data_IF_098811206306
#
_entry.id   IF_098811206306
#
_cell.length_a   1.000
_cell.length_b   1.000
_cell.length_c   1.000
_cell.angle_alpha   90.00
_cell.angle_beta   90.00
_cell.angle_gamma   90.00
#
_symmetry.space_group_name_H-M   'P 1'
#
loop_
_entity.id
_entity.type
_entity.pdbx_description
1 polymer ?
#
# COMPACT_ATOMS: atom_id res chain seq x y z
N UNK A 1 13.21 -11.76 23.66
CA UNK A 1 12.75 -11.75 22.39
C UNK A 1 13.64 -10.58 20.83
N UNK A 2 14.23 -11.62 20.20
CA UNK A 2 14.69 -10.49 19.21
C UNK A 2 14.04 -10.90 18.04
N UNK A 3 13.59 -9.66 17.36
CA UNK A 3 12.61 -9.64 16.01
C UNK A 3 13.45 -9.19 14.60
N UNK A 4 13.32 -9.82 13.58
CA UNK A 4 14.23 -9.48 12.74
C UNK A 4 12.44 -9.03 11.65
N UNK A 5 12.98 -7.93 10.61
CA UNK A 5 12.03 -8.17 9.40
C UNK A 5 13.07 -7.89 8.28
N UNK A 6 12.06 -9.15 7.18
CA UNK A 6 12.63 -9.39 6.04
C UNK A 6 12.62 -8.32 5.27
N UNK A 7 13.04 -7.57 4.87
CA UNK A 7 12.88 -5.78 3.12
C UNK A 7 13.70 -6.42 2.35
N UNK A 8 12.91 -7.36 1.33
CA UNK A 8 13.16 -7.36 0.27
C UNK A 8 12.62 -5.49 -0.63
N UNK A 9 11.60 -5.49 -0.51
CA UNK A 9 10.64 -4.25 -0.56
C UNK A 9 10.44 -3.62 -0.35
N UNK A 10 10.60 -1.95 -1.05
CA UNK A 10 10.52 -0.98 -0.33
C UNK A 10 9.31 -0.76 0.72
N UNK A 11 8.29 -1.19 -0.42
CA UNK A 11 6.68 -1.12 0.21
C UNK A 11 6.63 -1.47 1.48
N UNK A 12 7.12 -2.75 1.71
CA UNK A 12 7.26 -3.84 3.17
C UNK A 12 7.39 -2.99 4.63
N UNK A 13 8.55 -1.76 4.42
CA UNK A 13 8.39 -0.84 5.51
C UNK A 13 7.48 0.03 6.00
N UNK A 14 5.80 0.02 5.15
CA UNK A 14 5.38 0.85 5.49
C UNK A 14 4.27 -0.54 6.04
N UNK A 15 3.97 -1.41 6.19
CA UNK A 15 3.73 -2.60 6.93
C UNK A 15 4.15 -3.00 8.58
N UNK A 16 5.49 -3.06 8.60
CA UNK A 16 6.54 -2.58 9.55
C UNK A 16 6.71 -1.65 10.82
N UNK A 17 7.09 -1.08 9.90
CA UNK A 17 7.52 0.46 10.80
C UNK A 17 6.61 0.38 12.07
N UNK A 18 5.21 0.38 11.90
CA UNK A 18 3.63 0.43 12.95
C UNK A 18 4.24 -0.62 13.59
N UNK A 19 4.46 -2.03 13.63
CA UNK A 19 5.10 -3.29 14.28
C UNK A 19 6.15 -2.86 14.87
N UNK A 20 7.28 -2.57 14.07
CA UNK A 20 8.75 -2.49 14.90
C UNK A 20 8.40 -1.27 15.76
N UNK A 21 7.70 0.16 15.61
CA UNK A 21 7.48 1.48 16.56
C UNK A 21 7.05 0.56 17.96
N UNK A 22 6.27 -0.35 17.90
CA UNK A 22 5.36 -1.09 18.87
C UNK A 22 6.44 -1.99 19.66
N UNK A 23 6.89 -2.92 19.04
CA UNK A 23 8.20 -3.61 19.51
C UNK A 23 9.11 -3.04 20.45
N UNK A 24 9.57 -1.91 19.63
CA UNK A 24 10.69 -0.88 20.40
C UNK A 24 10.36 -0.12 21.51
N UNK A 25 8.70 -0.05 22.14
CA UNK A 25 8.60 1.12 23.15
C UNK A 25 8.45 -0.68 23.73
N UNK A 26 7.99 -1.78 23.57
CA UNK A 26 8.13 -2.96 24.55
C UNK A 26 9.25 -3.62 25.10
N UNK A 27 10.45 -2.28 24.70
CA UNK A 27 11.88 -3.20 24.74
C UNK A 27 12.09 -4.39 24.37
N UNK A 28 12.17 -4.58 23.04
CA UNK A 28 11.93 -5.35 22.27
C UNK A 28 12.89 -5.38 21.17
N UNK A 29 14.35 -6.61 21.56
CA UNK A 29 15.31 -6.26 20.44
C UNK A 29 14.64 -6.70 19.01
N UNK A 30 14.77 -5.47 18.26
CA UNK A 30 14.49 -5.61 16.70
C UNK A 30 15.52 -4.93 15.61
N UNK A 31 15.70 -5.94 14.72
CA UNK A 31 16.36 -5.47 13.36
C UNK A 31 16.34 -5.61 12.35
N UNK A 32 16.51 -5.26 11.28
CA UNK A 32 16.25 -5.38 10.16
C UNK A 32 16.80 -6.07 8.87
N UNK A 33 16.48 -7.20 8.16
CA UNK A 33 17.48 -7.40 7.30
C UNK A 33 17.40 -6.98 5.41
N UNK A 34 17.74 -6.03 5.36
CA UNK A 34 17.07 -5.01 4.12
C UNK A 34 18.17 -5.29 2.95
N UNK A 35 17.44 -5.68 1.85
CA UNK A 35 18.11 -6.42 0.40
C UNK A 35 18.33 -5.27 -0.07
N UNK A 36 19.57 -4.94 -0.68
CA UNK A 36 20.46 -4.52 -1.86
C UNK A 36 19.43 -4.15 -3.06
N UNK A 37 18.74 -2.87 -3.82
CA UNK A 37 18.21 -2.69 -4.38
C UNK A 37 18.24 -1.59 -5.03
N UNK A 38 19.17 -1.26 -6.23
CA UNK A 38 19.32 -0.18 -7.44
C UNK A 38 18.73 0.65 -7.18
N UNK A 39 17.20 0.46 -7.34
CA UNK A 39 16.34 1.20 -7.65
C UNK A 39 15.67 2.04 -6.40
N UNK A 40 16.31 1.10 -5.45
CA UNK A 40 15.66 2.06 -4.13
C UNK A 40 16.56 2.32 -2.82
N UNK A 41 17.85 1.42 -2.86
CA UNK A 41 18.78 1.66 -1.51
C UNK A 41 18.35 3.03 -0.94
N UNK A 42 19.12 4.24 -2.04
CA UNK A 42 18.73 5.51 -1.25
C UNK A 42 17.46 5.48 -0.01
N UNK A 43 16.83 5.27 -0.64
CA UNK A 43 15.01 5.50 -0.14
C UNK A 43 15.38 4.20 1.20
N UNK A 44 15.92 3.18 1.05
CA UNK A 44 15.63 2.69 1.99
C UNK A 44 16.77 2.97 2.93
N UNK A 45 17.85 3.27 2.70
CA UNK A 45 19.14 3.85 3.56
C UNK A 45 18.19 5.10 4.52
N UNK A 46 17.68 6.30 3.61
CA UNK A 46 17.14 7.09 4.56
C UNK A 46 15.46 6.79 5.58
N UNK A 47 15.20 5.53 5.29
CA UNK A 47 14.18 5.16 6.26
C UNK A 47 15.15 4.41 7.20
N UNK A 48 15.86 3.54 7.26
CA UNK A 48 17.01 3.38 8.29
C UNK A 48 17.64 3.99 9.46
N UNK A 49 17.73 5.50 8.81
CA UNK A 49 18.56 6.39 9.58
C UNK A 49 17.49 7.37 9.88
N UNK A 50 16.24 7.61 9.50
CA UNK A 50 15.36 8.31 9.87
C UNK A 50 14.42 7.67 11.63
N UNK A 51 14.18 6.01 10.82
CA UNK A 51 13.49 5.89 12.08
C UNK A 51 14.32 4.66 13.10
N UNK A 52 15.90 5.36 13.28
CA UNK A 52 17.17 4.81 14.22
C UNK A 52 17.17 2.94 14.34
N UNK A 53 16.79 2.04 12.90
CA UNK A 53 17.01 0.91 12.54
C UNK A 53 17.82 0.33 12.51
N UNK A 54 18.51 -0.53 13.54
CA UNK A 54 19.36 -1.35 13.53
C UNK A 54 19.21 -2.43 12.19
N UNK A 55 19.85 -2.51 11.24
CA UNK A 55 20.12 -3.00 10.03
C UNK A 55 21.54 -3.77 9.39
N UNK A 56 20.62 -4.53 8.96
CA UNK A 56 22.09 -5.81 7.99
C UNK A 56 21.32 -5.51 6.60
N UNK A 57 22.91 -5.57 5.95
CA UNK A 57 22.51 -4.72 4.26
C UNK A 57 22.88 -6.67 3.66
N UNK A 58 21.49 -6.82 2.79
CA UNK A 58 21.58 -8.35 2.01
C UNK A 58 21.52 -8.08 0.87
N UNK A 59 23.25 -8.77 0.01
CA UNK A 59 23.60 -9.08 -1.10
C UNK A 59 22.94 -9.34 -2.09
N UNK A 60 22.26 -10.75 -1.23
CA UNK A 60 21.69 -12.15 -2.04
C UNK A 60 21.00 -12.58 -1.05
N UNK A 61 19.91 -13.23 -1.91
CA UNK A 61 18.57 -14.18 -1.35
C UNK A 61 19.08 -15.33 -0.87
N UNK A 62 20.24 -15.59 -0.96
CA UNK A 62 21.10 -16.84 -0.49
C UNK A 62 21.88 -16.04 0.47
N UNK A 63 22.23 -15.36 1.04
CA UNK A 63 23.01 -14.00 2.26
C UNK A 63 22.06 -14.04 3.41
N UNK A 64 21.06 -13.78 2.84
CA UNK A 64 20.14 -13.87 4.24
C UNK A 64 19.91 -15.12 5.13
N UNK A 65 19.73 -16.49 4.31
CA UNK A 65 19.92 -17.16 5.25
C UNK A 65 21.08 -17.44 6.24
N UNK A 66 22.17 -17.53 5.66
CA UNK A 66 23.19 -17.19 6.73
C UNK A 66 23.36 -16.10 8.05
N UNK A 67 22.93 -14.94 7.78
CA UNK A 67 22.67 -13.79 8.32
C UNK A 67 21.75 -14.23 9.31
N UNK A 68 20.33 -15.19 9.28
CA UNK A 68 19.73 -15.36 9.59
C UNK A 68 19.65 -16.74 10.97
N UNK A 69 20.70 -17.80 10.14
CA UNK A 69 21.41 -18.80 11.17
C UNK A 69 22.15 -18.00 12.11
N UNK A 70 22.97 -17.46 12.04
CA UNK A 70 24.37 -16.71 12.54
C UNK A 70 23.68 -15.61 14.04
N UNK A 71 22.52 -14.92 13.55
CA UNK A 71 21.69 -14.03 14.54
C UNK A 71 20.85 -15.56 15.23
N UNK A 72 20.49 -15.92 15.08
CA UNK A 72 19.47 -16.80 15.06
C UNK A 72 18.11 -16.30 16.37
N UNK A 73 17.33 -15.28 15.59
CA UNK A 73 16.47 -14.86 15.87
C UNK A 73 14.80 -15.32 16.29
N UNK A 74 14.11 -14.62 17.57
CA UNK A 74 12.87 -15.82 17.88
C UNK A 74 12.10 -15.67 16.75
N UNK A 75 11.74 -14.48 15.90
CA UNK A 75 11.00 -14.23 15.10
C UNK A 75 11.27 -13.24 13.64
N UNK A 76 10.74 -14.03 12.77
CA UNK A 76 11.37 -13.52 11.38
C UNK A 76 9.97 -13.27 10.73
N UNK A 77 9.49 -11.67 10.18
CA UNK A 77 8.89 -11.12 9.58
C UNK A 77 8.90 -11.40 7.95
N UNK A 78 7.81 -11.83 7.24
CA UNK A 78 8.43 -12.06 5.68
C UNK A 78 6.99 -11.25 5.08
N UNK A 79 7.34 -10.66 4.00
CA UNK A 79 6.18 -9.91 2.88
C UNK A 79 5.88 -10.72 1.81
N UNK A 80 6.41 -11.83 2.16
CA UNK A 80 6.01 -13.28 0.93
C UNK A 80 6.97 -14.30 0.81
N UNK A 81 6.50 -15.59 0.59
CA UNK A 81 7.10 -16.65 0.50
C UNK A 81 9.12 -16.37 0.75
N UNK A 82 9.32 -17.22 1.54
CA UNK A 82 10.67 -17.61 1.95
C UNK A 82 11.23 -18.94 1.57
N UNK A 83 12.52 -18.57 0.44
CA UNK A 83 12.63 -20.38 -0.05
C UNK A 83 13.45 -21.23 0.75
N UNK A 84 14.22 -20.52 1.99
CA UNK A 84 14.74 -21.63 3.34
C UNK A 84 14.83 -21.48 4.27
N UNK A 85 12.38 -21.31 4.53
CA UNK A 85 12.24 -21.39 5.47
C UNK A 85 12.13 -22.33 6.72
N UNK A 86 12.63 -24.23 5.52
CA UNK A 86 13.01 -25.35 6.52
C UNK A 86 14.94 -24.96 6.77
N UNK A 87 15.41 -24.31 6.62
CA UNK A 87 16.62 -24.02 6.81
C UNK A 87 17.06 -22.60 8.28
N UNK A 88 16.20 -22.52 8.92
CA UNK A 88 15.80 -21.27 9.84
C UNK A 88 16.40 -22.19 10.88
N UNK A 89 17.01 -21.39 11.85
CA UNK A 89 17.40 -22.31 13.58
C UNK A 89 16.08 -22.81 13.92
N UNK A 90 16.17 -24.00 14.38
CA UNK A 90 14.64 -24.63 15.08
C UNK A 90 14.08 -23.87 16.26
N UNK A 91 14.68 -22.62 17.05
CA UNK A 91 14.04 -21.71 18.11
C UNK A 91 13.40 -20.77 17.18
N UNK A 92 13.48 -20.53 15.71
CA UNK A 92 13.06 -19.31 15.17
C UNK A 92 11.91 -19.60 14.31
N UNK A 93 10.50 -18.99 14.60
CA UNK A 93 9.59 -18.99 14.13
C UNK A 93 9.24 -18.09 13.03
N UNK A 94 8.58 -18.43 11.56
CA UNK A 94 8.49 -17.40 10.74
C UNK A 94 7.33 -17.07 10.65
N UNK A 95 7.01 -15.76 10.27
CA UNK A 95 5.80 -14.95 10.28
C UNK A 95 5.51 -14.52 8.87
N UNK A 96 3.93 -14.13 8.36
CA UNK A 96 3.61 -14.05 7.25
C UNK A 96 2.66 -12.89 7.51
N UNK A 97 3.60 -11.40 6.76
CA UNK A 97 3.00 -10.40 7.14
C UNK A 97 2.88 -9.59 5.85
N UNK A 98 1.33 -9.20 4.95
CA UNK A 98 1.40 -9.07 3.84
C UNK A 98 1.52 -7.57 3.79
N UNK A 99 2.40 -6.92 2.54
CA UNK A 99 1.95 -5.43 2.60
C UNK A 99 0.39 -4.79 1.89
N UNK A 100 0.02 -5.43 1.14
CA UNK A 100 -1.10 -5.30 0.12
C UNK A 100 -2.76 -5.39 0.63
N UNK A 101 -3.19 -5.04 0.87
CA UNK A 101 -5.03 -5.26 1.30
C UNK A 101 -5.63 -5.24 -0.21
N UNK A 102 -6.46 -6.04 -0.43
CA UNK A 102 -7.19 -6.21 -1.34
C UNK A 102 -7.43 -8.02 -1.84
N UNK A 103 -8.31 -7.76 -3.09
CA UNK A 103 -8.80 -8.75 -3.70
C UNK A 103 -7.65 -9.56 -4.21
N UNK A 104 -7.04 -9.48 -4.66
CA UNK A 104 -5.68 -10.17 -5.68
C UNK A 104 -5.85 -11.75 -4.51
N UNK A 105 -5.43 -12.40 -6.13
CA UNK A 105 -5.18 -14.30 -5.54
C UNK A 105 -3.67 -14.30 -5.51
N UNK A 106 -2.96 -13.27 -6.02
CA UNK A 106 -1.51 -13.10 -5.21
C UNK A 106 -1.57 -13.03 -4.10
N UNK A 107 -2.30 -12.12 -3.43
CA UNK A 107 -2.43 -12.20 -1.83
C UNK A 107 -3.33 -13.63 -0.89
N UNK A 108 -3.38 -14.67 -1.67
CA UNK A 108 -4.32 -15.78 -0.86
C UNK A 108 -3.20 -16.90 -1.42
N UNK A 109 -2.43 -16.74 -2.52
CA UNK A 109 -1.68 -17.93 -2.61
C UNK A 109 -0.30 -17.73 -2.60
N UNK A 110 0.04 -16.64 -1.22
CA UNK A 110 1.24 -16.68 -0.49
C UNK A 110 1.81 -17.71 0.64
N UNK A 111 0.44 -18.20 0.88
CA UNK A 111 0.38 -19.60 2.33
C UNK A 111 0.63 -20.71 1.21
N UNK A 112 1.04 -20.64 0.17
CA UNK A 112 1.70 -21.93 -0.53
C UNK A 112 3.00 -22.44 0.06
N UNK A 113 3.81 -21.66 0.86
CA UNK A 113 4.80 -21.56 1.76
C UNK A 113 4.09 -21.13 2.99
N UNK A 114 4.09 -22.44 3.46
CA UNK A 114 3.38 -22.28 5.00
C UNK A 114 4.31 -21.48 6.08
N UNK A 115 3.93 -20.36 6.82
CA UNK A 115 4.93 -20.31 7.47
C UNK A 115 4.36 -20.61 9.01
N UNK A 116 5.06 -20.38 10.16
CA UNK A 116 4.68 -20.68 11.56
C UNK A 116 3.23 -20.11 12.16
N UNK A 117 3.06 -19.07 11.26
CA UNK A 117 1.96 -18.21 11.77
C UNK A 117 1.60 -16.81 10.75
N UNK A 118 0.37 -16.75 10.15
CA UNK A 118 0.56 -15.24 9.26
C UNK A 118 -0.67 -14.56 10.09
N UNK A 119 -0.18 -13.32 9.83
CA UNK A 119 -0.87 -12.31 9.95
C UNK A 119 -2.10 -11.68 9.16
N UNK A 120 -3.38 -11.65 9.14
CA UNK A 120 -4.62 -11.73 8.67
C UNK A 120 -5.58 -10.06 9.20
N UNK A 121 -5.64 -9.57 8.07
CA UNK A 121 -6.20 -8.09 8.00
C UNK A 121 -7.76 -8.43 8.44
N UNK A 122 -8.93 -8.56 7.28
CA UNK A 122 -10.10 -8.30 7.37
C UNK A 122 -10.79 -10.08 7.48
N UNK A 123 -12.00 -9.97 7.49
CA UNK A 123 -12.73 -11.06 7.99
C UNK A 123 -12.86 -11.78 6.93
N UNK A 124 -13.22 -11.16 5.51
CA UNK A 124 -13.65 -12.21 4.54
C UNK A 124 -11.97 -12.99 3.99
N UNK A 125 -11.14 -11.92 4.30
CA UNK A 125 -9.67 -12.53 3.98
C UNK A 125 -9.54 -14.20 4.66
N UNK A 126 -9.64 -13.41 5.81
CA UNK A 126 -9.44 -14.66 7.14
C UNK A 126 -9.95 -15.94 6.84
N UNK A 127 -11.79 -15.78 6.97
CA UNK A 127 -12.23 -17.07 6.65
C UNK A 127 -11.58 -18.19 4.96
N UNK A 128 -11.17 -17.08 3.80
CA UNK A 128 -11.17 -17.53 2.76
C UNK A 128 -9.21 -18.45 2.91
N UNK A 129 -8.40 -17.42 4.07
CA UNK A 129 -7.35 -18.19 4.27
C UNK A 129 -7.77 -19.52 4.76
N UNK A 130 -8.29 -19.59 5.84
CA UNK A 130 -8.40 -20.94 6.69
C UNK A 130 -9.53 -21.69 5.92
N UNK A 131 -10.40 -21.13 4.79
CA UNK A 131 -10.66 -22.78 3.75
C UNK A 131 -10.04 -23.22 2.75
N UNK A 132 -8.89 -22.19 2.52
CA UNK A 132 -7.77 -22.69 1.31
C UNK A 132 -6.91 -23.44 1.61
N UNK A 133 -6.19 -23.41 3.04
CA UNK A 133 -5.11 -23.75 4.02
C UNK A 133 -5.94 -24.28 5.61
N UNK A 134 -6.61 -25.05 5.80
CA UNK A 134 -7.02 -25.76 6.84
C UNK A 134 -5.63 -26.10 7.78
N UNK A 135 -5.07 -26.29 7.56
CA UNK A 135 -3.67 -26.63 8.41
C UNK A 135 -2.78 -25.38 8.60
N UNK A 136 -2.68 -24.42 8.62
CA UNK A 136 -1.90 -23.21 8.64
C UNK A 136 -2.93 -22.14 9.72
N UNK A 137 -1.69 -21.79 10.60
CA UNK A 137 -2.43 -20.94 11.92
C UNK A 137 -2.42 -19.45 10.97
N UNK A 138 -3.44 -18.70 11.05
CA UNK A 138 -4.09 -17.38 10.70
C UNK A 138 -4.25 -16.93 12.23
N UNK A 139 -4.03 -15.37 12.16
CA UNK A 139 -3.92 -14.81 13.20
C UNK A 139 -4.66 -13.54 13.06
N UNK A 140 -5.82 -12.64 12.95
CA UNK A 140 -6.69 -11.62 12.43
C UNK A 140 -6.00 -10.63 13.39
N UNK A 141 -5.66 -9.71 13.17
CA UNK A 141 -4.70 -8.78 13.37
C UNK A 141 -5.37 -7.41 13.04
N UNK A 142 -5.78 -7.06 12.02
CA UNK A 142 -5.95 -5.59 11.36
C UNK A 142 -4.78 -5.17 10.32
N UNK A 143 -4.57 -4.13 10.19
CA UNK A 143 -3.68 -3.49 8.85
C UNK A 143 -2.94 -2.26 9.51
N UNK A 144 -1.88 -2.87 10.01
CA UNK A 144 -0.67 -1.95 10.92
C UNK A 144 0.25 -0.71 10.18
N UNK A 145 -0.36 -0.77 8.77
CA UNK A 145 0.01 0.35 8.18
C UNK A 145 -0.58 1.57 8.50
N UNK A 146 -2.39 0.77 8.89
CA UNK A 146 -3.05 2.40 9.13
C UNK A 146 -3.09 2.61 10.47
N UNK A 147 -2.34 2.11 11.42
CA UNK A 147 -2.32 2.37 12.43
C UNK A 147 -1.34 3.62 12.87
N UNK A 148 -0.62 4.34 12.25
CA UNK A 148 -0.14 5.57 12.52
C UNK A 148 -1.26 6.34 12.15
N UNK A 149 -1.91 6.23 10.93
CA UNK A 149 -3.01 7.23 10.79
C UNK A 149 -3.73 7.10 11.61
N UNK A 150 -4.53 6.42 12.30
CA UNK A 150 -5.72 6.25 13.19
C UNK A 150 -5.31 7.06 14.27
N UNK A 151 -4.27 6.60 15.11
CA UNK A 151 -3.58 6.84 16.41
C UNK A 151 -3.22 8.62 16.41
N UNK A 152 -3.11 8.93 14.94
CA UNK A 152 -2.46 10.69 14.80
C UNK A 152 -0.86 10.32 14.84
N UNK A 153 -0.08 9.32 15.18
CA UNK A 153 1.35 8.98 15.32
C UNK A 153 1.86 9.10 14.48
N UNK A 154 1.80 10.23 12.56
CA UNK A 154 2.36 10.49 11.68
C UNK A 154 2.52 11.95 11.51
N UNK A 155 3.23 12.70 11.09
CA UNK A 155 3.22 14.15 10.38
C UNK A 155 2.24 14.05 9.16
N UNK A 156 0.90 14.76 8.77
CA UNK A 156 0.13 14.45 7.95
C UNK A 156 0.99 15.54 6.86
N UNK A 157 0.88 15.45 5.64
CA UNK A 157 1.13 16.65 4.62
C UNK A 157 1.04 17.56 4.58
N UNK A 158 1.86 18.53 4.75
CA UNK A 158 1.98 20.28 4.47
C UNK A 158 1.35 20.56 3.45
N UNK A 159 0.65 21.25 3.34
CA UNK A 159 -0.13 22.12 1.99
C UNK A 159 0.82 23.14 1.87
N UNK A 160 1.08 23.92 2.94
CA UNK A 160 1.35 25.33 2.88
C UNK A 160 2.83 24.98 2.57
N UNK A 161 3.64 24.54 3.16
CA UNK A 161 5.11 24.61 3.12
C UNK A 161 5.27 23.53 1.66
N UNK A 162 4.61 23.30 1.13
CA UNK A 162 4.65 22.78 -0.29
C UNK A 162 4.01 23.92 -1.21
N UNK A 163 3.23 24.85 -0.21
CA UNK A 163 3.42 25.60 -2.28
C UNK A 163 1.65 25.69 -2.68
N UNK A 164 0.54 24.64 -1.90
CA UNK A 164 -0.42 24.30 -1.86
C UNK A 164 -1.38 25.39 -0.80
N UNK A 165 -2.53 25.59 -1.49
CA UNK A 165 -3.68 26.53 -0.62
C UNK A 165 -4.49 25.57 0.52
N UNK A 166 -4.17 25.76 2.12
CA UNK A 166 -4.62 25.28 2.99
C UNK A 166 -6.49 25.55 3.05
N UNK A 167 -6.71 26.46 2.19
CA UNK A 167 -8.10 27.06 2.38
C UNK A 167 -9.10 25.96 1.16
N UNK A 168 -8.27 25.80 0.20
CA UNK A 168 -8.61 24.58 -0.50
C UNK A 168 -9.00 23.05 -0.56
N UNK A 169 -9.86 22.72 -0.92
CA UNK A 169 -10.23 21.29 -0.97
C UNK A 169 -9.10 20.62 -1.56
N UNK A 170 -8.70 19.22 -0.89
CA UNK A 170 -7.15 18.47 -1.74
C UNK A 170 -7.85 16.92 -2.08
N UNK A 171 -7.50 16.90 -3.57
CA UNK A 171 -7.85 15.90 -4.55
C UNK A 171 -6.30 14.60 -4.17
N UNK A 172 -6.16 13.70 -3.92
CA UNK A 172 -5.32 12.95 -4.14
C UNK A 172 -5.20 12.30 -5.61
N UNK A 173 -4.67 12.02 -6.17
CA UNK A 173 -4.39 10.73 -7.56
C UNK A 173 -3.28 9.93 -7.44
N UNK A 174 -3.59 8.81 -7.57
CA UNK A 174 -3.03 7.81 -7.05
C UNK A 174 -2.48 6.98 -8.22
N UNK A 175 -2.72 7.26 -9.36
CA UNK A 175 -2.57 6.41 -10.31
C UNK A 175 -1.54 5.18 -9.96
N UNK A 176 -1.92 4.04 -10.67
CA UNK A 176 -1.32 2.44 -11.05
C UNK A 176 -0.21 2.64 -12.40
N UNK A 177 0.86 1.97 -12.47
CA UNK A 177 1.78 2.01 -13.68
C UNK A 177 1.25 1.55 -15.24
N UNK A 178 0.54 0.52 -14.89
CA UNK A 178 -0.24 -0.39 -16.02
C UNK A 178 -1.53 -1.38 -15.27
N UNK A 179 -2.85 -1.16 -16.35
CA UNK A 179 -3.02 -0.22 -17.31
C UNK A 179 -3.13 1.09 -15.98
N UNK A 180 -3.57 1.95 -16.07
CA UNK A 180 -3.20 3.16 -16.41
C UNK A 180 -4.08 4.25 -16.47
N UNK A 181 -5.26 5.28 -15.98
CA UNK A 181 -5.67 6.72 -16.65
C UNK A 181 -4.67 7.53 -16.83
N UNK A 182 -3.86 7.82 -15.92
CA UNK A 182 -2.64 9.17 -16.01
C UNK A 182 -2.61 9.41 -17.53
N UNK A 183 -2.53 8.74 -18.70
CA UNK A 183 -1.81 9.12 -20.02
C UNK A 183 -2.85 10.11 -20.77
N UNK A 184 -4.05 9.36 -19.88
CA UNK A 184 -5.40 9.77 -20.87
C UNK A 184 -6.16 11.42 -19.57
N UNK A 185 -6.12 11.53 -18.89
CA UNK A 185 -5.58 13.06 -17.91
C UNK A 185 -5.35 13.72 -18.81
N UNK A 186 -5.63 14.99 -18.93
CA UNK A 186 -4.76 16.08 -20.49
C UNK A 186 -3.94 16.73 -19.29
N UNK A 187 -3.36 17.72 -20.32
CA UNK A 187 -2.03 18.92 -19.91
C UNK A 187 -2.89 19.84 -18.89
N UNK A 188 -3.90 20.13 -19.60
CA UNK A 188 -5.16 21.36 -18.81
C UNK A 188 -5.95 20.63 -17.47
N UNK A 189 -5.40 19.84 -17.01
CA UNK A 189 -6.07 18.93 -15.57
C UNK A 189 -6.01 20.15 -14.81
N UNK A 190 -4.87 20.94 -14.18
CA UNK A 190 -4.45 21.64 -13.55
C UNK A 190 -5.34 22.76 -13.33
N UNK A 191 -5.48 23.07 -14.84
CA UNK A 191 -6.39 24.40 -14.98
C UNK A 191 -7.65 24.22 -14.92
N UNK A 192 -8.19 23.11 -15.31
CA UNK A 192 -9.70 22.58 -15.54
C UNK A 192 -9.74 22.41 -14.28
N UNK A 193 -8.70 21.97 -12.98
CA UNK A 193 -9.19 21.98 -10.95
C UNK A 193 -8.48 23.06 -10.78
N UNK A 194 -8.64 24.32 -11.05
CA UNK A 194 -8.20 25.13 -10.22
C UNK A 194 -8.29 25.62 -8.95
N UNK A 195 -9.56 25.32 -8.70
CA UNK A 195 -10.42 25.26 -7.53
C UNK A 195 -9.89 24.11 -5.97
N UNK A 196 -8.99 23.56 -6.45
CA UNK A 196 -8.45 22.44 -5.89
C UNK A 196 -7.02 22.52 -5.32
N UNK A 197 -6.77 21.80 -4.48
CA UNK A 197 -5.04 21.37 -4.89
C UNK A 197 -5.38 19.57 -5.13
N UNK A 198 -4.13 19.75 -5.80
CA UNK A 198 -3.94 18.16 -6.93
C UNK A 198 -2.67 17.76 -6.39
N UNK A 199 -2.75 16.52 -5.26
CA UNK A 199 -1.49 15.65 -5.23
C UNK A 199 -1.67 14.68 -5.99
N UNK A 200 -0.32 14.55 -6.73
CA UNK A 200 -0.19 13.29 -7.59
C UNK A 200 0.53 12.28 -6.78
N UNK A 201 0.76 10.96 -6.77
CA UNK A 201 1.59 10.30 -6.36
C UNK A 201 1.46 8.96 -6.81
N UNK A 202 2.16 8.72 -8.46
CA UNK A 202 2.85 8.26 -9.50
C UNK A 202 3.16 6.66 -8.56
N UNK A 203 2.65 5.51 -9.36
CA UNK A 203 3.43 4.19 -8.74
C UNK A 203 4.94 5.11 -9.25
N UNK A 204 5.50 4.20 -8.34
CA UNK A 204 6.96 3.87 -8.97
C UNK A 204 7.86 3.56 -10.50
N UNK A 205 7.06 2.34 -10.41
CA UNK A 205 7.25 2.10 -12.02
C UNK A 205 6.96 3.35 -13.27
N UNK A 206 6.17 3.83 -12.87
CA UNK A 206 5.56 5.22 -13.65
C UNK A 206 6.68 6.45 -13.73
N UNK A 207 7.71 6.67 -12.60
CA UNK A 207 8.84 7.55 -12.50
C UNK A 207 10.00 6.53 -13.02
N UNK A 208 10.21 5.83 -12.73
CA UNK A 208 11.62 4.84 -12.58
C UNK A 208 11.96 4.12 -14.10
N UNK A 209 10.84 3.46 -14.72
CA UNK A 209 10.87 2.72 -15.99
C UNK A 209 10.92 3.06 -17.70
N UNK A 210 12.12 3.62 -17.48
CA UNK A 210 11.92 4.07 -19.20
C UNK A 210 10.75 3.99 -20.15
N UNK A 211 9.89 2.67 -19.93
CA UNK A 211 8.98 2.64 -20.99
C UNK A 211 7.78 3.24 -20.31
N UNK A 212 7.59 4.43 -19.60
CA UNK A 212 6.62 5.14 -19.42
C UNK A 212 7.08 6.52 -19.60
N UNK A 213 7.66 6.67 -20.12
CA UNK A 213 8.00 8.37 -20.64
C UNK A 213 6.95 9.00 -20.81
N UNK A 214 5.69 8.52 -21.42
CA UNK A 214 4.53 9.59 -21.80
C UNK A 214 3.62 9.94 -20.60
N UNK A 215 4.00 8.80 -19.53
CA UNK A 215 3.49 9.60 -18.22
C UNK A 215 4.19 10.11 -17.38
N UNK A 216 6.13 9.89 -17.42
CA UNK A 216 6.81 10.95 -17.14
C UNK A 216 6.78 12.72 -17.50
N UNK A 217 6.52 12.68 -18.76
CA UNK A 217 5.93 14.04 -19.40
C UNK A 217 4.85 14.67 -18.85
N UNK A 218 3.72 13.80 -18.75
CA UNK A 218 2.05 14.32 -18.69
C UNK A 218 2.92 14.61 -17.01
N UNK A 219 3.23 14.02 -15.97
CA UNK A 219 3.86 14.40 -14.75
C UNK A 219 4.91 15.78 -15.01
N UNK A 220 5.51 15.96 -15.32
CA UNK A 220 5.92 17.21 -15.68
C UNK A 220 5.57 18.24 -16.36
N UNK A 221 4.78 17.87 -16.80
CA UNK A 221 3.76 18.96 -17.40
C UNK A 221 2.82 19.49 -15.93
N UNK A 222 2.22 18.47 -15.81
CA UNK A 222 1.53 18.88 -14.15
C UNK A 222 2.30 19.71 -13.45
N UNK A 223 3.30 19.20 -13.03
CA UNK A 223 4.58 20.39 -12.20
C UNK A 223 4.37 21.52 -12.13
N UNK A 224 4.17 22.33 -13.40
CA UNK A 224 4.52 23.29 -13.32
C UNK A 224 3.47 24.21 -12.77
N UNK A 225 1.98 23.78 -12.16
CA UNK A 225 0.97 24.29 -11.87
C UNK A 225 1.14 24.54 -10.08
N UNK A 226 0.54 25.86 -9.87
CA UNK A 226 0.70 25.98 -8.50
C UNK A 226 -0.05 25.67 -7.81
N UNK A 227 -1.15 24.91 -8.41
CA UNK A 227 -2.16 23.85 -7.27
C UNK A 227 -1.62 22.42 -7.25
N UNK A 228 -0.73 22.14 -7.88
CA UNK A 228 -0.21 20.80 -7.74
C UNK A 228 0.82 20.50 -7.37
N UNK A 229 1.09 19.13 -6.56
CA UNK A 229 2.40 18.47 -6.28
C UNK A 229 2.39 17.29 -6.44
N UNK A 230 3.91 17.11 -6.74
CA UNK A 230 3.80 15.89 -7.50
C UNK A 230 4.57 14.92 -6.39
N UNK A 231 4.36 13.80 -5.56
CA UNK A 231 5.11 13.20 -4.64
C UNK A 231 6.34 12.77 -5.19
N UNK A 232 7.41 12.65 -4.47
CA UNK A 232 8.63 12.02 -4.45
C UNK A 232 8.73 10.96 -4.37
N UNK A 233 10.38 10.27 -4.62
CA UNK A 233 10.80 8.92 -4.90
C UNK A 233 10.65 8.96 -3.43
N UNK A 234 11.22 9.39 -2.54
CA UNK A 234 11.53 9.41 -1.19
C UNK A 234 10.27 9.54 -0.36
N UNK A 235 9.44 9.95 -0.63
CA UNK A 235 7.91 9.74 -0.11
C UNK A 235 7.28 8.39 -0.55
N UNK A 236 7.48 7.55 -0.19
CA UNK A 236 6.98 6.24 -0.91
C UNK A 236 5.94 6.13 -0.03
N UNK A 237 5.61 6.32 1.11
CA UNK A 237 4.02 6.25 1.78
C UNK A 237 3.12 7.05 1.15
N UNK A 238 1.91 6.11 0.84
CA UNK A 238 0.81 7.19 0.86
C UNK A 238 0.06 7.66 1.74
N UNK A 239 0.48 7.22 3.23
CA UNK A 239 -0.40 7.97 4.00
C UNK A 239 -0.35 9.47 4.68
N UNK A 240 0.69 10.04 4.16
CA UNK A 240 1.01 11.10 4.66
C UNK A 240 -0.58 12.31 3.92
N UNK A 241 -0.01 12.00 2.09
CA UNK A 241 -1.25 12.56 1.31
C UNK A 241 -2.45 11.82 1.75
N UNK A 242 -2.98 10.76 2.28
CA UNK A 242 -4.51 9.92 2.57
C UNK A 242 -5.10 10.85 3.98
N UNK A 243 -4.02 11.38 4.62
CA UNK A 243 -4.77 12.00 5.35
C UNK A 243 -4.94 13.89 5.22
N UNK A 244 -4.18 14.65 4.40
CA UNK A 244 -4.54 16.12 4.13
C UNK A 244 -5.75 15.60 2.80
N UNK A 245 -5.89 14.35 2.26
CA UNK A 245 -6.45 14.12 1.17
C UNK A 245 -8.47 14.60 1.30
N UNK A 246 -9.12 15.16 0.89
CA UNK A 246 -10.63 15.24 1.33
C UNK A 246 -10.81 13.86 0.20
N UNK A 247 -10.17 13.83 -1.03
CA UNK A 247 -10.88 13.00 -1.84
C UNK A 247 -9.54 12.13 -2.87
N UNK A 248 -9.95 10.99 -2.75
CA UNK A 248 -9.14 10.26 -3.57
C UNK A 248 -9.57 9.73 -4.61
N UNK A 249 -8.72 9.75 -6.55
CA UNK A 249 -8.83 9.49 -7.43
C UNK A 249 -7.72 8.43 -8.10
N UNK A 250 -8.41 7.01 -7.82
CA UNK A 250 -7.52 6.15 -8.79
C UNK A 250 -8.16 4.97 -9.14
N UNK A 251 -7.65 4.07 -10.17
CA UNK A 251 -8.32 2.70 -10.37
C UNK A 251 -7.80 1.74 -9.85
N UNK A 252 -8.31 0.65 -10.09
CA UNK A 252 -7.62 -0.65 -9.32
C UNK A 252 -6.40 -1.08 -8.57
N UNK A 253 -6.66 -0.42 -7.63
CA UNK A 253 -4.58 -0.54 -6.66
C UNK A 253 -5.33 -0.94 -5.15
N UNK A 254 -4.56 -1.54 -4.26
CA UNK A 254 -4.77 -1.54 -3.16
C UNK A 254 -5.37 -0.11 -2.10
N UNK A 255 -4.46 1.18 -2.50
CA UNK A 255 -4.79 2.63 -2.21
C UNK A 255 -6.77 2.38 -2.43
N UNK A 256 -7.54 1.98 -3.40
CA UNK A 256 -8.60 2.64 -3.12
C UNK A 256 -9.47 1.77 -2.08
N UNK A 257 -8.39 0.56 -1.04
CA UNK A 257 -9.11 -0.14 -0.02
C UNK A 257 -8.20 0.91 1.17
N UNK A 258 -6.99 1.05 1.24
CA UNK A 258 -6.64 1.52 2.31
C UNK A 258 -7.10 2.76 2.64
N UNK A 259 -7.73 3.73 1.39
CA UNK A 259 -8.31 5.36 1.63
C UNK A 259 -9.54 5.17 1.77
N UNK A 260 -10.61 4.05 1.96
CA UNK A 260 -11.97 3.45 2.14
C UNK A 260 -11.84 3.35 3.67
N UNK A 261 -10.83 2.72 3.94
CA UNK A 261 -10.61 2.57 5.83
C UNK A 261 -10.63 4.25 6.83
N UNK A 262 -10.22 5.48 5.44
CA UNK A 262 -10.58 6.84 6.05
C UNK A 262 -12.30 6.77 5.72
N UNK A 263 -13.09 6.23 5.19
CA UNK A 263 -14.05 6.50 5.34
C UNK A 263 -14.36 7.61 4.19
N UNK A 264 -13.66 8.24 3.55
CA UNK A 264 -13.83 9.56 2.50
C UNK A 264 -13.94 9.19 1.58
N UNK A 265 -14.39 10.12 0.64
CA UNK A 265 -14.90 10.04 -1.06
C UNK A 265 -13.91 9.42 -2.12
N UNK A 266 -14.50 8.88 -2.61
CA UNK A 266 -13.49 7.73 -3.82
C UNK A 266 -13.94 8.05 -5.18
N UNK A 267 -12.92 8.18 -6.27
CA UNK A 267 -13.95 8.09 -7.69
C UNK A 267 -12.46 7.15 -7.99
N UNK A 268 -13.85 6.06 -8.86
CA UNK A 268 -12.77 5.02 -9.49
C UNK A 268 -12.65 5.37 -11.06
N UNK A 269 -11.58 5.27 -11.45
CA UNK A 269 -11.00 5.62 -12.84
C UNK A 269 -11.60 4.40 -13.59
N UNK A 270 -12.42 4.67 -15.10
CA UNK A 270 -12.88 3.26 -16.13
C UNK A 270 -12.32 3.63 -17.07
N UNK A 271 -11.67 4.69 -17.10
CA UNK A 271 -11.11 5.24 -18.42
C UNK A 271 -9.38 4.48 -18.49
N UNK A 272 -8.69 3.77 -19.21
CA UNK A 272 -7.40 3.52 -18.71
C UNK A 272 -6.77 3.16 -20.15
N UNK A 273 -5.69 3.59 -20.98
CA UNK A 273 -5.07 3.11 -21.51
C UNK A 273 -4.02 2.00 -21.77
N UNK A 274 -4.87 1.10 -22.33
CA UNK A 274 -4.54 -0.27 -23.00
C UNK A 274 -3.85 0.16 -23.70
N UNK A 275 -2.79 -1.09 -23.85
CA UNK A 275 -2.29 -1.69 -25.20
C UNK A 275 -2.48 -1.74 -25.71
N UNK A 276 -2.34 -1.88 -27.49
CA UNK A 276 -3.42 -2.61 -29.17
C UNK A 276 -3.70 -4.03 -28.41
N UNK A 277 -2.20 -4.97 -28.09
CA UNK A 277 -2.29 -6.50 -27.68
C UNK A 277 -3.78 -6.53 -26.42
N UNK A 278 -4.35 -5.17 -25.89
CA UNK A 278 -4.95 -5.70 -25.18
C UNK A 278 -6.77 -4.86 -25.04
N UNK A 279 -6.70 -4.93 -26.93
CA UNK A 279 -8.08 -4.10 -26.77
C UNK A 279 -8.79 -4.93 -27.83
N UNK A 280 -9.55 -5.16 -28.58
CA UNK A 280 -10.87 -5.60 -29.70
C UNK A 280 -10.71 -7.04 -29.55
N UNK A 281 -10.00 -8.06 -30.33
CA UNK A 281 -10.07 -9.27 -30.79
C UNK A 281 -9.06 -9.92 -29.76
N UNK A 282 -8.56 -9.05 -28.78
CA UNK A 282 -7.09 -9.62 -28.04
C UNK A 282 -7.57 -9.39 -26.80
N UNK A 283 -9.09 -8.56 -26.72
CA UNK A 283 -9.19 -8.16 -24.89
C UNK A 283 -9.30 -8.93 -24.19
N UNK A 284 -9.47 -10.30 -23.81
CA UNK A 284 -8.83 -11.40 -23.35
C UNK A 284 -8.09 -11.14 -22.44
N UNK A 285 -6.71 -10.69 -23.34
CA UNK A 285 -5.64 -10.52 -22.62
C UNK A 285 -5.65 -9.92 -21.51
N UNK A 286 -6.28 -8.94 -21.49
CA UNK A 286 -6.84 -7.55 -20.27
C UNK A 286 -7.62 -8.38 -19.19
N UNK A 287 -8.56 -9.18 -19.70
CA UNK A 287 -9.52 -10.14 -18.69
C UNK A 287 -8.74 -10.66 -18.00
N UNK A 288 -7.85 -11.56 -18.79
CA UNK A 288 -7.21 -12.61 -17.84
C UNK A 288 -6.07 -12.01 -16.96
N UNK A 289 -5.71 -10.79 -17.24
CA UNK A 289 -4.65 -9.81 -16.32
C UNK A 289 -5.60 -9.20 -15.25
N UNK A 290 -6.55 -8.62 -14.94
CA UNK A 290 -7.42 -7.71 -14.42
C UNK A 290 -8.17 -9.51 -13.01
N UNK A 291 -7.79 -9.44 -12.67
CA UNK A 291 -8.41 -10.12 -10.91
C UNK A 291 -9.79 -9.30 -11.29
N UNK A 292 -10.24 -10.68 -11.37
CA UNK A 292 -12.13 -10.75 -11.63
C UNK A 292 -12.36 -10.67 -10.32
N UNK A 293 -12.09 -10.70 -8.72
CA UNK A 293 -12.92 -10.88 -7.69
C UNK A 293 -12.84 -9.05 -7.43
N UNK A 294 -12.22 -8.26 -7.92
CA UNK A 294 -11.91 -6.93 -7.96
C UNK A 294 -13.31 -6.17 -8.27
N UNK A 295 -14.51 -7.15 -9.23
CA UNK A 295 -15.68 -6.41 -9.55
C UNK A 295 -16.31 -6.32 -8.75
N UNK A 296 -16.76 -7.54 -7.34
CA UNK A 296 -16.86 -7.67 -6.28
C UNK A 296 -17.30 -6.12 -5.49
N UNK A 297 -15.78 -5.58 -6.11
CA UNK A 297 -16.08 -4.30 -4.50
C UNK A 297 -15.57 -2.84 -5.38
N UNK A 298 -16.25 -2.82 -7.07
CA UNK A 298 -16.29 -1.50 -7.55
C UNK A 298 -17.03 -0.58 -6.90
N UNK A 299 -18.70 -1.20 -6.06
CA UNK A 299 -19.67 -0.17 -5.54
C UNK A 299 -18.52 1.08 -4.19
N UNK A 300 -17.26 0.76 -3.88
CA UNK A 300 -16.73 1.37 -3.25
C UNK A 300 -16.66 3.09 -3.14
N UNK A 301 -16.89 3.48 -4.52
CA UNK A 301 -16.88 4.44 -4.89
C UNK A 301 -17.46 5.08 -6.07
N UNK A 302 -17.71 5.98 -6.19
CA UNK A 302 -18.09 6.75 -7.92
C UNK A 302 -17.35 6.29 -8.88
N UNK A 303 -18.17 5.94 -10.01
CA UNK A 303 -17.27 5.37 -10.96
C UNK A 303 -17.47 6.52 -11.77
N UNK A 304 -15.97 6.57 -12.97
CA UNK A 304 -16.16 8.06 -14.20
C UNK A 304 -15.52 6.78 -15.19
N UNK A 305 -16.17 6.69 -16.08
CA UNK A 305 -16.03 5.88 -17.74
C UNK A 305 -15.24 7.18 -18.36
N UNK A 306 -15.00 8.35 -18.55
CA UNK A 306 -14.22 9.30 -19.52
C UNK A 306 -14.06 10.19 -18.42
N UNK A 307 -12.86 11.05 -18.95
CA UNK A 307 -12.06 12.05 -18.43
C UNK A 307 -13.12 13.42 -17.85
N UNK A 308 -14.13 13.61 -18.98
CA UNK A 308 -15.27 14.78 -19.42
C UNK A 308 -16.12 14.43 -17.98
N UNK A 309 -16.26 13.51 -17.53
CA UNK A 309 -17.26 13.11 -16.25
C UNK A 309 -16.59 13.86 -15.09
N UNK A 310 -15.16 13.69 -14.90
CA UNK A 310 -14.66 13.43 -13.64
C UNK A 310 -14.38 14.79 -12.88
N UNK A 311 -14.57 15.92 -13.43
CA UNK A 311 -14.76 17.40 -12.41
C UNK A 311 -16.65 17.62 -12.26
N UNK A 312 -17.38 16.90 -12.91
CA UNK A 312 -18.58 16.75 -12.28
C UNK A 312 -18.72 15.78 -11.35
N UNK A 313 -18.04 14.70 -11.24
CA UNK A 313 -17.94 13.18 -9.96
C UNK A 313 -17.79 14.13 -8.93
N UNK A 314 -16.42 14.74 -9.21
CA UNK A 314 -15.70 15.18 -7.72
C UNK A 314 -16.00 16.24 -7.06
N UNK A 315 -16.91 17.42 -7.82
CA UNK A 315 -18.05 18.28 -7.08
C UNK A 315 -19.13 17.61 -6.02
N UNK A 316 -19.48 16.36 -6.81
CA UNK A 316 -20.71 15.77 -6.21
C UNK A 316 -20.05 14.75 -4.86
N UNK A 317 -18.95 14.58 -5.59
CA UNK A 317 -18.80 13.64 -4.41
C UNK A 317 -18.21 14.27 -3.19
N UNK A 318 -17.43 15.51 -3.14
CA UNK A 318 -17.20 16.43 -2.37
C UNK A 318 -18.36 17.63 -1.83
N UNK A 319 -19.62 17.22 -2.73
CA UNK A 319 -21.08 18.02 -1.35
C UNK A 319 -21.38 16.41 -0.82
N UNK A 320 -21.35 15.90 -1.32
CA UNK A 320 -22.18 14.35 -0.29
C UNK A 320 -21.39 13.49 -0.25
N UNK A 321 -20.24 13.50 1.11
CA UNK A 321 -19.31 12.45 0.90
C UNK A 321 -19.63 11.27 2.02
N UNK A 322 -20.89 11.18 1.91
CA UNK A 322 -21.39 10.04 2.72
C UNK A 322 -22.01 9.17 2.13
N UNK A 323 -22.27 9.61 0.40
CA UNK A 323 -23.10 8.59 -0.80
C UNK A 323 -22.68 7.67 -0.71
N UNK A 324 -20.96 6.99 -0.48
CA UNK A 324 -21.00 5.92 -0.16
C UNK A 324 -20.12 5.18 0.93
N UNK A 325 -20.81 5.56 1.91
CA UNK A 325 -20.45 5.59 3.33
C UNK A 325 -20.47 3.80 3.78
N UNK A 326 -22.17 3.70 3.59
CA UNK A 326 -22.19 2.11 3.75
C UNK A 326 -21.50 1.07 3.18
N UNK A 327 -21.19 1.44 2.05
CA UNK A 327 -20.10 0.24 1.14
C UNK A 327 -18.49 0.48 1.33
N UNK A 328 -18.12 1.91 2.08
CA UNK A 328 -16.76 2.24 2.37
C UNK A 328 -16.19 0.79 3.40
N UNK A 329 -17.52 0.72 4.51
CA UNK A 329 -17.54 0.13 5.44
C UNK A 329 -17.44 -1.30 5.45
N UNK A 330 -18.56 -1.81 5.02
CA UNK A 330 -18.55 -2.98 4.44
C UNK A 330 -17.46 -3.66 3.86
N UNK A 331 -16.68 -2.80 2.80
CA UNK A 331 -15.46 -3.14 1.79
C UNK A 331 -14.51 -3.47 2.96
N UNK A 332 -14.26 -2.39 3.78
CA UNK A 332 -13.37 -2.15 4.84
C UNK A 332 -13.39 -3.30 5.58
N UNK A 333 -14.22 -3.81 6.56
CA UNK A 333 -14.39 -4.71 7.17
C UNK A 333 -14.20 -6.50 6.93
N UNK A 334 -14.75 -6.42 5.27
CA UNK A 334 -13.98 -7.09 4.53
C UNK A 334 -12.72 -7.58 4.04
N UNK A 335 -11.91 -6.70 3.69
CA UNK A 335 -10.53 -6.54 3.21
C UNK A 335 -9.19 -6.25 3.86
N UNK A 336 -9.89 -4.83 5.42
CA UNK A 336 -9.08 -4.30 6.05
C UNK A 336 -9.20 -4.58 7.23
N UNK A 337 -10.29 -4.83 7.92
CA UNK A 337 -10.44 -5.39 8.72
C UNK A 337 -10.30 -4.62 9.96
N UNK A 338 -10.32 -4.60 11.15
CA UNK A 338 -10.93 -3.76 11.97
C UNK A 338 -9.66 -2.19 12.20
N UNK A 339 -10.26 -1.13 11.95
CA UNK A 339 -9.30 0.39 12.25
C UNK A 339 -9.50 0.76 12.85
N UNK A 340 -8.76 0.37 14.47
CA UNK A 340 -8.92 1.29 15.73
C UNK A 340 -7.53 1.24 16.02
N UNK A 341 -6.59 1.46 15.06
CA UNK A 341 -5.19 1.69 15.47
C UNK A 341 -4.17 0.83 16.52
N UNK A 342 -4.78 -0.45 16.62
CA UNK A 342 -4.59 -1.35 17.80
C UNK A 342 -3.80 -2.82 16.70
N UNK A 343 -3.49 -2.83 15.42
CA UNK A 343 -3.17 -4.06 14.74
C UNK A 343 -2.01 -4.35 15.25
N UNK A 344 -1.04 -3.24 15.54
CA UNK A 344 0.95 -3.02 16.07
C UNK A 344 1.03 -3.95 17.21
N UNK A 345 -0.34 -3.46 18.25
CA UNK A 345 -0.41 -3.83 19.49
C UNK A 345 -0.64 -5.45 19.90
N UNK A 346 -1.70 -5.54 18.73
CA UNK A 346 -2.24 -7.40 18.98
C UNK A 346 -1.34 -7.84 18.05
N UNK A 347 0.01 -7.50 17.11
CA UNK A 347 0.64 -8.52 17.02
C UNK A 347 2.03 -8.22 17.85
N UNK A 348 2.52 -7.32 18.33
CA UNK A 348 3.42 -7.70 19.77
C UNK A 348 2.49 -8.49 20.35
N UNK A 349 1.41 -8.00 21.43
CA UNK A 349 0.95 -8.84 22.03
C UNK A 349 0.56 -10.70 21.63
N UNK A 350 0.41 -10.97 20.35
CA UNK A 350 0.28 -12.43 19.98
C UNK A 350 2.68 -13.05 20.12
N UNK A 351 3.15 -12.07 19.72
CA UNK A 351 4.70 -12.40 19.85
C UNK A 351 4.53 -12.93 21.28
N UNK A 352 4.96 -11.94 22.45
CA UNK A 352 4.90 -12.13 23.15
C UNK A 352 4.56 -13.18 24.11
N UNK A 353 3.28 -13.37 23.85
CA UNK A 353 2.38 -14.84 24.56
C UNK A 353 3.10 -15.80 23.67
N UNK A 354 3.71 -16.12 22.90
CA UNK A 354 4.33 -17.39 21.91
C UNK A 354 5.51 -16.83 21.68
N UNK A 355 6.78 -16.65 22.95
CA UNK A 355 7.74 -16.48 22.77
C UNK A 355 8.48 -17.11 23.70
#
# INVERSE_FOLDING_TARGET
MKVFFDVKELYYTTQYLPVFKELKKRGVECKFGVYRNPDFNDVLQQVVEAEGIDAVWIESEKDSLAIYVDNAPDWIFFGNSYPWLNQLPGKTRSIQLGHGVGPKMSYYTKSDTPMDVRFVEGDRRYQKLQEMYPKDTFVQVGFAKLDPLINGDFTPFDLQANGLDPSKKTLLYAPTFYPSSLELVPRSWPDEFAEYNLIVKPHFFSIAKARYAAQRERIDEWRKASNVYIARKDEHSLLPFMATADLLISEASSSLFEFAALDKPIIWCDFLKLRWTYRGPLRYRFERRMDQDIKNYRHLGAHVGHYRELKKTVREQLSTPAMFHKQRREITAQLVGRVDGKASSRIADYLQANS
#
